data_IF_171305432708
#
_entry.id   IF_171305432708
#
_cell.length_a   1.000
_cell.length_b   1.000
_cell.length_c   1.000
_cell.angle_alpha   90.00
_cell.angle_beta   90.00
_cell.angle_gamma   90.00
#
_symmetry.space_group_name_H-M   'P 1'
#
loop_
_entity.id
_entity.type
_entity.pdbx_description
1 polymer ?
#
# COMPACT_ATOMS: atom_id res chain seq x y z
N UNK A 1 25.99 69.16 28.82
CA UNK A 1 24.75 70.52 28.89
C UNK A 1 24.11 70.35 27.87
N UNK A 2 22.83 70.20 27.75
CA UNK A 2 21.68 70.14 26.25
C UNK A 2 21.44 68.72 25.49
N UNK A 3 20.73 68.44 26.45
CA UNK A 3 19.47 67.84 25.33
C UNK A 3 18.89 68.57 24.33
N UNK A 4 18.70 68.51 23.08
CA UNK A 4 17.91 68.26 22.46
C UNK A 4 17.28 67.31 21.22
N UNK A 5 16.30 66.58 21.10
CA UNK A 5 15.31 65.66 20.62
C UNK A 5 14.55 66.49 19.24
N UNK A 6 14.78 65.87 17.98
CA UNK A 6 14.12 66.37 17.14
C UNK A 6 14.11 65.12 16.36
N UNK A 7 12.92 64.61 15.89
CA UNK A 7 12.27 63.98 14.72
C UNK A 7 12.50 63.99 13.36
N UNK A 8 12.97 62.99 12.43
CA UNK A 8 12.25 62.84 10.83
C UNK A 8 13.02 61.67 10.59
N UNK A 9 11.90 60.50 10.39
CA UNK A 9 11.88 60.04 8.89
C UNK A 9 13.43 58.74 9.16
N UNK A 10 13.23 57.98 9.88
CA UNK A 10 13.90 56.35 9.30
C UNK A 10 13.46 56.05 8.60
N UNK A 11 13.50 55.38 6.96
CA UNK A 11 12.53 54.56 6.46
C UNK A 11 12.40 53.15 7.20
N UNK A 12 11.34 53.02 7.75
CA UNK A 12 10.89 51.62 8.14
C UNK A 12 10.77 51.24 6.37
N UNK A 13 11.25 50.10 6.22
CA UNK A 13 11.92 48.55 7.10
C UNK A 13 10.88 47.47 5.68
N UNK A 14 11.76 47.07 5.10
CA UNK A 14 11.52 45.65 4.78
C UNK A 14 11.95 44.62 5.59
N UNK A 15 11.30 44.32 6.55
CA UNK A 15 10.82 42.46 6.96
C UNK A 15 9.19 42.66 6.93
N UNK A 16 9.13 41.96 6.19
CA UNK A 16 7.97 40.97 5.76
C UNK A 16 7.87 39.95 6.65
N UNK A 17 8.02 39.33 7.90
CA UNK A 17 7.48 38.20 8.11
C UNK A 17 6.01 37.96 7.65
N UNK A 18 5.90 36.36 6.62
CA UNK A 18 4.09 35.89 6.92
C UNK A 18 4.27 35.04 8.33
N UNK A 19 4.10 35.43 9.45
CA UNK A 19 3.17 34.76 10.41
C UNK A 19 1.77 34.22 9.77
N UNK A 20 1.89 32.91 9.45
CA UNK A 20 0.37 32.49 8.93
C UNK A 20 0.04 31.87 10.36
N UNK A 21 -1.88 32.35 10.37
CA UNK A 21 -2.06 31.82 11.74
C UNK A 21 -2.58 30.55 11.96
N UNK A 22 -2.42 30.31 13.24
CA UNK A 22 -3.39 28.81 13.23
C UNK A 22 -5.12 29.20 13.25
N UNK A 23 -5.56 28.23 13.10
CA UNK A 23 -7.09 28.27 12.36
C UNK A 23 -7.48 28.05 13.50
N UNK A 24 -8.11 28.73 14.10
CA UNK A 24 -9.39 28.63 15.27
C UNK A 24 -10.57 27.23 14.54
N UNK A 25 -11.13 26.72 14.69
CA UNK A 25 -12.17 25.62 14.55
C UNK A 25 -13.09 26.12 14.15
N UNK A 26 -13.75 27.46 14.06
CA UNK A 26 -14.71 28.04 13.74
C UNK A 26 -14.80 28.48 11.93
N UNK A 27 -13.73 28.50 11.27
CA UNK A 27 -13.54 28.77 9.74
C UNK A 27 -13.98 27.88 8.67
N UNK A 28 -13.85 26.78 9.49
CA UNK A 28 -14.33 25.44 7.94
C UNK A 28 -15.62 25.44 8.09
N UNK A 29 -16.76 26.10 9.17
CA UNK A 29 -18.15 25.73 9.26
C UNK A 29 -18.57 26.87 7.72
N UNK A 30 -18.16 27.78 7.21
CA UNK A 30 -18.82 28.98 6.82
C UNK A 30 -18.38 28.74 4.87
N UNK A 31 -17.17 27.11 4.67
CA UNK A 31 -17.51 27.13 3.07
C UNK A 31 -17.99 25.85 2.54
N UNK A 32 -19.14 25.42 3.40
CA UNK A 32 -20.22 24.62 3.16
C UNK A 32 -21.43 24.93 2.51
N UNK A 33 -21.62 26.21 3.14
CA UNK A 33 -22.67 27.00 2.75
C UNK A 33 -23.45 27.26 1.86
N UNK A 34 -22.74 27.22 -0.02
CA UNK A 34 -23.01 28.05 -1.09
C UNK A 34 -23.34 26.44 -1.59
N UNK A 35 -23.55 25.31 -1.43
CA UNK A 35 -24.31 24.32 -1.93
C UNK A 35 -25.76 23.50 -1.52
N UNK A 36 -26.20 24.40 -0.84
CA UNK A 36 -27.23 24.47 -0.29
C UNK A 36 -28.57 25.03 -1.48
N UNK A 37 -28.86 24.54 -2.64
CA UNK A 37 -29.47 24.22 -3.46
C UNK A 37 -31.07 24.23 -2.61
N UNK A 38 -32.33 24.91 -3.05
CA UNK A 38 -33.54 24.09 -2.12
C UNK A 38 -33.66 22.57 -1.80
N UNK A 39 -34.02 22.24 -0.64
CA UNK A 39 -34.15 20.84 -0.30
C UNK A 39 -35.35 19.96 -1.60
N UNK A 40 -34.42 19.69 -1.97
CA UNK A 40 -35.07 18.28 -3.01
C UNK A 40 -35.49 17.32 -2.04
N UNK A 41 -36.23 17.03 -2.28
CA UNK A 41 -37.26 16.30 -0.92
C UNK A 41 -36.37 14.38 -1.69
N UNK A 42 -35.41 14.03 -0.78
CA UNK A 42 -34.76 13.36 -0.70
C UNK A 42 -36.63 12.12 -0.43
N UNK A 43 -36.78 11.08 -1.87
CA UNK A 43 -37.15 10.36 -1.75
C UNK A 43 -36.81 9.58 -0.83
N UNK A 44 -37.76 8.45 0.26
CA UNK A 44 -37.49 7.85 1.03
C UNK A 44 -37.16 6.50 -0.18
N UNK A 45 -35.98 6.27 -0.76
CA UNK A 45 -35.44 5.16 -1.29
C UNK A 45 -34.97 4.61 -0.27
N UNK A 46 -35.65 2.81 -0.15
CA UNK A 46 -34.91 1.83 0.79
C UNK A 46 -33.76 1.36 0.81
N UNK A 47 -33.11 1.55 1.62
CA UNK A 47 -31.73 0.83 2.09
C UNK A 47 -31.19 -0.36 0.91
N UNK A 48 -30.57 -0.40 0.18
CA UNK A 48 -30.42 -1.27 -1.27
C UNK A 48 -30.19 -2.88 0.06
N UNK A 49 -30.84 -3.86 -0.56
CA UNK A 49 -30.58 -5.01 0.23
C UNK A 49 -29.25 -5.53 1.02
N UNK A 50 -28.43 -5.04 0.00
CA UNK A 50 -26.87 -4.92 0.52
C UNK A 50 -26.64 -4.40 1.13
N UNK A 51 -26.88 -3.21 1.45
CA UNK A 51 -26.70 -2.23 2.83
C UNK A 51 -27.35 -3.08 4.26
N UNK A 52 -28.24 -3.12 3.99
CA UNK A 52 -28.77 -4.29 4.87
C UNK A 52 -27.62 -5.50 5.26
N UNK A 53 -27.71 -6.23 4.12
CA UNK A 53 -26.79 -7.13 4.20
C UNK A 53 -25.38 -7.17 4.96
N UNK A 54 -24.97 -6.01 4.42
CA UNK A 54 -23.71 -5.51 5.15
C UNK A 54 -23.75 -4.85 6.42
N UNK A 55 -25.09 -4.30 6.97
CA UNK A 55 -25.11 -3.99 8.72
C UNK A 55 -25.41 -5.37 9.11
N UNK A 56 -26.17 -6.21 8.49
CA UNK A 56 -26.30 -8.13 9.11
C UNK A 56 -25.06 -8.31 9.08
N UNK A 57 -24.48 -8.78 8.53
CA UNK A 57 -23.02 -9.11 8.37
C UNK A 57 -21.88 -8.56 9.61
N UNK A 58 -21.68 -6.94 9.95
CA UNK A 58 -20.92 -6.45 10.72
C UNK A 58 -21.76 -6.43 11.86
N UNK A 59 -23.15 -6.30 12.19
CA UNK A 59 -23.91 -6.53 13.38
C UNK A 59 -24.01 -7.96 14.24
N UNK A 60 -23.97 -8.80 13.42
CA UNK A 60 -23.83 -10.56 13.83
C UNK A 60 -22.61 -11.00 14.39
N UNK A 61 -21.66 -10.42 14.52
CA UNK A 61 -20.47 -10.90 14.62
C UNK A 61 -19.56 -10.03 15.68
N UNK A 62 -19.76 -9.93 16.90
CA UNK A 62 -18.70 -9.14 18.11
C UNK A 62 -17.80 -9.43 18.05
N UNK A 63 -17.09 -9.79 17.12
CA UNK A 63 -15.38 -10.35 17.02
C UNK A 63 -14.64 -9.64 15.72
N UNK A 64 -13.99 -8.61 16.02
CA UNK A 64 -13.58 -7.54 15.34
C UNK A 64 -12.55 -8.53 14.44
N UNK A 65 -12.26 -8.84 13.35
CA UNK A 65 -10.99 -9.71 12.44
C UNK A 65 -9.86 -8.69 13.05
N UNK A 66 -9.08 -9.84 13.73
CA UNK A 66 -7.42 -9.47 14.31
C UNK A 66 -6.99 -8.83 12.47
N UNK A 67 -6.08 -7.84 12.77
CA UNK A 67 -4.59 -7.50 11.58
C UNK A 67 -3.83 -8.68 11.75
N UNK A 68 -3.28 -9.09 10.77
CA UNK A 68 -2.67 -10.71 10.32
C UNK A 68 -1.82 -10.08 9.55
N UNK A 69 -0.48 -10.26 9.25
CA UNK A 69 0.23 -9.60 8.49
C UNK A 69 1.21 -10.93 8.40
N UNK A 70 2.04 -11.16 7.05
CA UNK A 70 3.26 -11.62 7.13
C UNK A 70 4.18 -10.91 7.21
N UNK A 71 5.71 -11.29 7.87
CA UNK A 71 6.67 -10.47 7.69
C UNK A 71 7.84 -11.76 7.47
N UNK A 72 8.96 -11.13 7.03
CA UNK A 72 10.17 -12.10 6.80
C UNK A 72 11.42 -11.13 6.35
N UNK A 73 12.22 -11.89 7.07
CA UNK A 73 13.66 -11.56 6.80
C UNK A 73 14.13 -11.82 6.09
N UNK A 74 14.49 -10.59 4.85
CA UNK A 74 15.53 -11.01 3.68
C UNK A 74 16.56 -11.49 4.35
N UNK A 75 17.00 -12.39 2.62
CA UNK A 75 17.92 -13.53 2.46
C UNK A 75 19.90 -12.44 3.31
N UNK A 76 19.71 -11.14 2.89
CA UNK A 76 21.32 -10.62 3.46
C UNK A 76 20.81 -10.31 4.93
N UNK A 77 19.98 -10.40 5.86
CA UNK A 77 19.69 -10.36 6.70
C UNK A 77 19.44 -11.60 7.94
N UNK A 78 19.57 -12.67 7.14
CA UNK A 78 18.73 -14.01 7.67
C UNK A 78 20.36 -14.52 8.89
N UNK A 79 20.05 -14.13 9.71
CA UNK A 79 21.00 -14.73 10.84
C UNK A 79 20.58 -14.46 12.14
N UNK A 80 20.76 -15.24 13.34
CA UNK A 80 20.43 -15.66 14.32
C UNK A 80 19.78 -14.90 15.15
N UNK A 81 21.06 -13.69 15.63
CA UNK A 81 20.42 -12.42 15.67
C UNK A 81 19.29 -11.38 15.47
N UNK A 82 19.17 -11.42 14.22
CA UNK A 82 18.21 -10.64 13.43
C UNK A 82 16.82 -11.24 13.53
N UNK A 83 17.12 -12.68 13.78
CA UNK A 83 15.80 -13.44 13.95
C UNK A 83 15.41 -13.57 15.43
N UNK A 84 16.33 -13.47 16.19
CA UNK A 84 15.96 -13.06 17.39
C UNK A 84 15.56 -11.54 17.75
N UNK A 85 15.79 -10.83 17.05
CA UNK A 85 15.73 -9.16 17.41
C UNK A 85 14.19 -8.72 16.65
N UNK A 86 14.13 -9.42 15.67
CA UNK A 86 12.91 -9.18 15.09
C UNK A 86 11.89 -10.00 15.70
N UNK A 87 11.79 -11.29 16.40
CA UNK A 87 10.88 -11.94 16.97
C UNK A 87 10.20 -10.98 18.09
N UNK A 88 11.87 -10.60 18.96
CA UNK A 88 11.55 -9.68 20.26
C UNK A 88 10.86 -8.71 20.39
N UNK A 89 10.71 -7.69 19.09
CA UNK A 89 10.59 -6.77 18.58
C UNK A 89 9.57 -6.51 18.44
N UNK A 90 8.69 -7.75 17.82
CA UNK A 90 7.24 -7.57 17.35
C UNK A 90 6.88 -8.03 18.48
N UNK A 91 6.89 -9.14 19.17
CA UNK A 91 6.09 -9.57 20.57
C UNK A 91 6.29 -8.42 21.52
N UNK A 92 7.31 -7.68 21.59
CA UNK A 92 7.56 -5.95 22.70
C UNK A 92 6.47 -5.11 22.36
N UNK A 93 6.40 -4.97 20.83
CA UNK A 93 5.14 -4.05 20.42
C UNK A 93 3.41 -4.71 20.48
N UNK A 94 3.57 -5.91 21.29
CA UNK A 94 1.90 -6.35 21.72
C UNK A 94 1.43 -7.57 20.29
N UNK A 95 2.60 -8.13 19.47
CA UNK A 95 1.78 -8.25 18.18
C UNK A 95 2.26 -10.13 18.65
N UNK A 96 1.38 -10.99 18.15
CA UNK A 96 1.09 -12.52 18.55
C UNK A 96 1.85 -13.11 17.44
N UNK A 97 2.83 -13.52 17.79
CA UNK A 97 3.78 -14.88 16.32
C UNK A 97 2.83 -16.25 16.30
N UNK A 98 2.09 -16.07 15.46
CA UNK A 98 1.71 -17.42 15.30
C UNK A 98 2.03 -18.43 14.58
N UNK A 99 3.00 -18.07 13.64
CA UNK A 99 4.27 -19.16 13.32
C UNK A 99 5.40 -18.78 12.27
N UNK A 100 6.33 -19.46 12.86
CA UNK A 100 7.47 -19.04 12.06
C UNK A 100 8.38 -19.88 11.02
N UNK A 101 9.30 -19.43 10.16
CA UNK A 101 9.93 -20.92 9.33
C UNK A 101 10.86 -20.39 8.55
N UNK A 102 11.78 -20.94 7.90
CA UNK A 102 12.52 -20.89 7.09
C UNK A 102 11.99 -21.20 5.50
N UNK A 103 11.97 -20.48 4.54
CA UNK A 103 11.75 -21.03 3.28
C UNK A 103 13.16 -20.96 2.52
N UNK A 104 13.42 -21.83 1.97
CA UNK A 104 15.01 -21.81 1.36
C UNK A 104 14.85 -21.26 -0.11
N UNK A 105 16.15 -21.01 -0.74
CA UNK A 105 16.40 -20.42 -2.01
C UNK A 105 15.74 -21.02 -3.21
N UNK A 106 15.80 -22.82 -2.78
CA UNK A 106 15.69 -23.66 -3.61
C UNK A 106 13.88 -23.76 -4.13
N UNK A 107 13.07 -23.55 -2.10
CA UNK A 107 11.67 -23.80 -2.90
C UNK A 107 11.22 -21.95 -3.46
N UNK A 108 12.08 -21.31 -2.90
CA UNK A 108 11.79 -19.70 -3.54
C UNK A 108 11.51 -19.81 -5.34
N UNK A 109 12.81 -20.21 -6.24
CA UNK A 109 12.88 -20.68 -7.46
C UNK A 109 11.98 -21.43 -8.10
N UNK A 110 12.13 -22.84 -7.59
CA UNK A 110 11.18 -23.80 -7.82
C UNK A 110 9.42 -23.74 -7.97
N UNK A 111 9.12 -22.72 -6.97
CA UNK A 111 7.60 -22.20 -6.98
C UNK A 111 7.98 -20.67 -7.40
N UNK A 112 8.40 -20.17 -7.82
CA UNK A 112 8.36 -18.83 -8.53
C UNK A 112 8.32 -17.84 -7.00
N UNK A 113 8.08 -18.09 -6.07
CA UNK A 113 7.64 -17.23 -4.94
C UNK A 113 7.87 -15.84 -4.93
N UNK A 114 9.15 -15.59 -4.98
CA UNK A 114 9.54 -13.86 -5.13
C UNK A 114 8.87 -13.61 -6.45
N UNK A 115 8.93 -14.12 -7.34
CA UNK A 115 8.43 -13.53 -8.78
C UNK A 115 6.99 -13.37 -8.51
N UNK A 116 5.84 -14.22 -7.94
CA UNK A 116 5.11 -14.08 -7.69
C UNK A 116 4.35 -12.64 -6.52
N UNK A 117 5.40 -12.70 -5.93
CA UNK A 117 5.00 -11.95 -4.69
C UNK A 117 5.08 -10.57 -5.14
N UNK A 118 5.92 -10.28 -6.21
CA UNK A 118 6.68 -8.91 -6.83
C UNK A 118 5.95 -9.24 -8.47
N UNK A 119 4.52 -9.62 -8.73
CA UNK A 119 4.28 -10.36 -10.07
C UNK A 119 4.04 -9.11 -10.81
N UNK A 120 3.66 -7.83 -10.22
CA UNK A 120 3.39 -6.60 -10.79
C UNK A 120 4.44 -5.87 -11.81
N UNK A 121 5.88 -6.20 -11.21
CA UNK A 121 7.61 -6.12 -11.30
C UNK A 121 7.75 -7.21 -12.13
N UNK A 122 7.54 -8.29 -11.72
CA UNK A 122 7.68 -9.52 -12.46
C UNK A 122 7.69 -9.74 -13.61
N UNK A 123 6.43 -9.11 -14.30
CA UNK A 123 5.65 -9.57 -15.29
C UNK A 123 6.19 -9.13 -16.30
N UNK A 124 6.32 -7.13 -15.84
CA UNK A 124 7.01 -6.42 -16.50
C UNK A 124 8.50 -6.66 -16.98
N UNK A 125 8.85 -6.58 -16.44
CA UNK A 125 10.65 -7.71 -16.23
C UNK A 125 10.54 -8.42 -17.36
N UNK A 126 9.93 -9.49 -16.90
CA UNK A 126 10.33 -10.73 -17.94
C UNK A 126 9.47 -11.61 -19.03
N UNK A 127 8.10 -11.47 -18.28
CA UNK A 127 7.00 -12.21 -19.05
C UNK A 127 6.20 -11.29 -20.36
N UNK A 128 5.90 -10.22 -20.31
CA UNK A 128 5.42 -9.23 -21.06
C UNK A 128 6.18 -8.59 -21.87
N UNK A 129 5.69 -9.08 -23.54
CA UNK A 129 6.59 -7.75 -24.15
C UNK A 129 6.01 -6.11 -24.27
N UNK A 130 6.90 -5.73 -24.86
CA UNK A 130 6.50 -3.83 -24.65
C UNK A 130 5.11 -3.57 -25.29
N UNK A 131 4.90 -4.50 -26.41
CA UNK A 131 3.65 -4.03 -26.80
C UNK A 131 2.26 -4.72 -26.30
N UNK A 132 2.20 -4.97 -25.26
CA UNK A 132 1.03 -5.84 -24.20
C UNK A 132 1.46 -4.68 -22.73
N UNK A 133 2.03 -3.52 -23.04
CA UNK A 133 2.58 -3.27 -21.55
C UNK A 133 1.43 -1.93 -21.65
N UNK A 134 0.50 -1.77 -20.60
CA UNK A 134 -0.39 -0.51 -20.60
C UNK A 134 0.59 0.64 -20.59
N UNK A 135 1.29 1.31 -20.78
CA UNK A 135 2.60 2.08 -21.28
C UNK A 135 1.56 3.54 -21.09
N UNK A 136 1.61 4.64 -19.98
CA UNK A 136 0.75 5.85 -20.37
C UNK A 136 1.57 6.54 -21.37
N UNK A 137 1.65 6.57 -22.51
CA UNK A 137 2.03 7.01 -23.78
C UNK A 137 2.53 8.95 -23.55
N UNK A 138 1.59 9.32 -23.35
CA UNK A 138 2.49 10.52 -22.71
C UNK A 138 3.16 11.34 -21.65
N UNK A 139 3.09 10.19 -21.10
CA UNK A 139 4.08 10.53 -19.48
C UNK A 139 5.77 9.62 -20.17
N UNK A 140 5.78 8.30 -21.50
CA UNK A 140 6.58 8.36 -21.18
C UNK A 140 7.09 9.27 -22.77
N UNK A 141 6.05 9.93 -23.74
CA UNK A 141 6.96 10.78 -24.20
C UNK A 141 7.64 12.28 -23.65
N UNK A 142 6.91 12.30 -22.33
CA UNK A 142 7.25 13.91 -21.39
C UNK A 142 8.84 13.61 -20.95
N UNK A 143 8.58 12.07 -20.84
CA UNK A 143 10.42 11.44 -20.13
C UNK A 143 11.27 11.62 -21.23
N UNK A 144 10.77 10.90 -22.64
CA UNK A 144 12.01 10.92 -22.70
C UNK A 144 12.17 11.25 -24.74
N UNK A 145 11.17 12.48 -25.00
CA UNK A 145 11.28 13.39 -25.85
C UNK A 145 10.80 12.36 -27.58
N UNK A 146 10.31 11.31 -26.86
CA UNK A 146 10.26 9.88 -27.74
C UNK A 146 8.45 9.53 -27.59
N UNK A 147 7.63 8.99 -29.43
CA UNK A 147 6.18 9.01 -28.92
C UNK A 147 6.26 7.23 -28.87
N UNK A 148 5.78 6.61 -27.73
CA UNK A 148 5.41 5.61 -27.61
C UNK A 148 5.93 4.53 -28.51
N UNK A 149 4.89 5.05 -29.80
CA UNK A 149 4.31 3.86 -30.88
C UNK A 149 5.70 3.78 -31.76
N UNK A 150 6.45 5.22 -31.63
CA UNK A 150 7.42 5.41 -32.74
C UNK A 150 8.47 4.33 -31.79
N UNK A 151 8.82 4.54 -30.27
CA UNK A 151 9.68 3.65 -29.95
C UNK A 151 9.38 2.13 -30.22
N UNK A 152 8.48 1.53 -30.13
CA UNK A 152 7.50 0.22 -30.60
C UNK A 152 8.18 0.03 -32.18
N UNK A 153 7.80 0.78 -32.90
CA UNK A 153 8.39 0.67 -34.57
C UNK A 153 9.65 1.06 -34.95
N UNK A 154 10.26 1.32 -34.07
CA UNK A 154 12.10 1.20 -34.46
C UNK A 154 12.51 0.11 -33.37
N UNK A 155 11.85 -0.21 -32.70
CA UNK A 155 12.11 -1.91 -32.05
C UNK A 155 13.46 -1.34 -30.63
N UNK A 156 12.92 0.09 -29.76
CA UNK A 156 13.97 0.23 -28.70
C UNK A 156 13.30 0.08 -27.76
N UNK A 157 12.26 -0.94 -27.37
CA UNK A 157 11.49 -1.11 -26.10
C UNK A 157 11.81 -1.87 -25.68
N UNK A 158 12.42 -2.84 -24.30
CA UNK A 158 12.41 -4.25 -23.98
C UNK A 158 11.97 -4.36 -22.68
N UNK A 159 11.47 -5.47 -22.37
CA UNK A 159 11.70 -5.71 -21.08
C UNK A 159 13.08 -5.96 -20.38
N UNK A 160 13.24 -6.83 -18.87
CA UNK A 160 14.67 -6.80 -18.31
C UNK A 160 15.29 -7.65 -19.08
N UNK A 161 14.32 -8.35 -19.24
CA UNK A 161 14.93 -9.72 -19.54
C UNK A 161 15.55 -9.57 -21.28
N UNK A 162 14.81 -9.51 -22.27
CA UNK A 162 15.08 -9.06 -23.54
C UNK A 162 16.01 -8.24 -23.80
N UNK A 163 16.15 -6.84 -23.14
CA UNK A 163 17.43 -5.45 -22.74
C UNK A 163 18.78 -6.16 -22.75
N UNK A 164 18.09 -7.32 -21.37
CA UNK A 164 19.32 -7.71 -21.36
C UNK A 164 20.40 -8.24 -22.15
N UNK A 165 19.51 -9.76 -22.75
CA UNK A 165 19.82 -10.15 -23.97
C UNK A 165 20.36 -9.86 -25.23
N UNK A 166 19.42 -8.27 -25.46
CA UNK A 166 19.85 -7.73 -26.56
C UNK A 166 21.12 -6.82 -26.92
N UNK A 167 21.69 -5.89 -25.15
CA UNK A 167 22.94 -6.20 -24.28
C UNK A 167 24.02 -6.95 -24.51
N UNK A 168 23.56 -7.86 -24.30
CA UNK A 168 24.52 -9.20 -24.32
C UNK A 168 25.26 -8.67 -23.14
N UNK A 169 24.56 -8.16 -21.80
CA UNK A 169 24.94 -8.45 -20.33
C UNK A 169 24.28 -8.94 -19.15
N UNK A 170 24.79 -9.11 -17.71
CA UNK A 170 24.06 -10.11 -17.41
C UNK A 170 23.31 -8.63 -16.33
N UNK A 171 22.07 -9.48 -15.19
CA UNK A 171 21.25 -8.40 -14.90
C UNK A 171 22.16 -7.78 -13.63
N UNK A 172 23.45 -7.86 -13.12
CA UNK A 172 24.07 -7.11 -12.23
C UNK A 172 24.10 -5.46 -12.76
N UNK A 173 24.63 -6.46 -14.18
CA UNK A 173 25.54 -4.99 -14.69
C UNK A 173 23.99 -3.99 -15.32
N UNK A 174 23.05 -4.48 -16.07
CA UNK A 174 21.75 -4.09 -16.06
C UNK A 174 21.14 -2.66 -14.90
N UNK A 175 21.61 -3.60 -13.91
CA UNK A 175 20.95 -2.89 -12.43
C UNK A 175 22.33 -2.00 -12.06
N UNK A 176 23.45 -2.20 -12.24
CA UNK A 176 24.22 -1.01 -12.39
C UNK A 176 24.01 0.13 -13.14
N UNK A 177 23.58 -0.64 -14.50
CA UNK A 177 23.34 0.70 -15.51
C UNK A 177 22.19 1.47 -14.94
N UNK A 178 21.07 0.65 -14.38
CA UNK A 178 19.82 1.33 -14.11
C UNK A 178 20.08 1.99 -13.26
N UNK A 179 20.90 1.83 -12.37
CA UNK A 179 21.15 3.08 -10.72
C UNK A 179 21.54 4.31 -11.17
N UNK A 180 22.43 4.14 -12.32
CA UNK A 180 23.10 5.11 -13.46
C UNK A 180 22.44 5.95 -13.71
N UNK A 181 21.06 5.77 -14.90
CA UNK A 181 20.15 5.95 -15.33
C UNK A 181 19.30 6.65 -14.05
N UNK A 182 18.62 6.32 -13.00
CA UNK A 182 18.03 6.78 -12.43
C UNK A 182 18.72 8.21 -11.49
N UNK A 183 19.91 8.20 -11.30
CA UNK A 183 21.09 9.37 -10.54
C UNK A 183 20.62 10.35 -12.15
N UNK A 184 20.87 10.00 -13.61
CA UNK A 184 20.90 10.92 -14.46
C UNK A 184 19.50 11.49 -14.44
N UNK A 185 18.40 10.83 -13.94
CA UNK A 185 16.57 11.77 -14.50
C UNK A 185 16.42 11.04 -15.49
N UNK A 186 17.05 9.70 -16.48
CA UNK A 186 16.69 8.76 -17.33
C UNK A 186 15.59 7.86 -17.08
N UNK A 187 15.08 7.95 -16.07
CA UNK A 187 14.03 7.08 -15.42
C UNK A 187 12.40 7.39 -15.02
N UNK A 188 11.59 7.14 -15.44
CA UNK A 188 10.13 7.37 -15.16
C UNK A 188 9.65 6.21 -14.79
N UNK A 189 9.21 6.48 -13.58
CA UNK A 189 8.11 5.56 -12.66
C UNK A 189 6.23 5.91 -13.43
N UNK A 190 5.72 5.21 -13.79
CA UNK A 190 4.43 5.41 -14.49
C UNK A 190 3.01 4.81 -13.61
N UNK A 191 4.01 4.40 -12.32
CA UNK A 191 2.97 3.50 -11.35
C UNK A 191 3.32 2.63 -10.40
N UNK A 192 2.80 2.10 -9.55
CA UNK A 192 3.42 1.21 -8.81
C UNK A 192 3.99 -0.03 -9.31
N UNK A 193 5.12 -0.97 -9.33
CA UNK A 193 6.08 -1.53 -9.94
C UNK A 193 6.14 -0.93 -11.23
N UNK A 194 5.91 -0.12 -12.00
CA UNK A 194 5.64 -0.27 -13.38
C UNK A 194 7.03 0.99 -13.87
N UNK A 195 7.91 0.95 -14.15
CA UNK A 195 9.34 1.71 -14.39
C UNK A 195 10.02 1.48 -15.70
N UNK A 196 10.15 2.64 -16.14
CA UNK A 196 11.20 2.54 -17.36
C UNK A 196 12.44 3.03 -17.93
N UNK A 197 13.17 2.79 -17.81
CA UNK A 197 14.84 3.70 -17.60
C UNK A 197 15.55 3.43 -18.99
N UNK A 198 16.01 4.64 -19.59
CA UNK A 198 16.69 5.19 -20.89
C UNK A 198 18.07 4.25 -20.72
N UNK A 199 18.49 2.84 -21.11
CA UNK A 199 19.50 2.68 -21.11
C UNK A 199 20.53 2.46 -22.33
N UNK A 200 21.48 3.38 -22.61
CA UNK A 200 22.00 3.70 -23.74
C UNK A 200 20.96 4.37 -24.69
N UNK A 201 21.23 3.52 -26.01
CA UNK A 201 20.01 3.82 -27.05
C UNK A 201 18.69 3.22 -26.74
N UNK A 202 18.59 2.40 -25.74
CA UNK A 202 17.52 1.80 -26.04
C UNK A 202 16.24 1.94 -24.30
N UNK A 203 15.63 1.85 -24.46
CA UNK A 203 14.24 1.21 -23.07
C UNK A 203 13.73 0.22 -22.74
N UNK A 204 14.31 0.42 -21.73
CA UNK A 204 13.95 -1.17 -20.47
C UNK A 204 12.92 -0.61 -19.36
N UNK A 205 12.04 -1.71 -19.24
CA UNK A 205 11.06 -1.93 -18.19
C UNK A 205 11.98 -2.68 -16.85
N UNK A 206 11.77 -2.07 -15.82
CA UNK A 206 12.06 -3.15 -14.38
C UNK A 206 13.55 -3.49 -14.57
N UNK A 207 14.13 -3.04 -15.11
CA UNK A 207 16.01 -3.73 -15.42
C UNK A 207 16.21 -4.19 -14.13
N UNK A 208 15.93 -3.37 -12.65
CA UNK A 208 16.72 -3.91 -11.58
C UNK A 208 15.79 -5.44 -11.12
N UNK A 209 14.74 -5.65 -11.74
CA UNK A 209 14.19 -7.04 -11.18
C UNK A 209 15.39 -8.26 -10.89
N UNK A 210 15.56 -8.36 -12.05
CA UNK A 210 16.76 -9.63 -11.87
C UNK A 210 17.77 -10.20 -10.59
N UNK A 211 18.45 -8.22 -11.02
CA UNK A 211 19.45 -8.67 -10.01
C UNK A 211 18.83 -8.65 -8.77
N UNK A 212 17.48 -8.15 -7.72
CA UNK A 212 16.69 -8.13 -7.05
C UNK A 212 16.36 -9.39 -6.96
N UNK A 213 15.69 -10.27 -7.60
CA UNK A 213 15.46 -11.46 -7.61
C UNK A 213 16.71 -12.55 -7.21
N UNK A 214 17.64 -12.19 -7.46
CA UNK A 214 19.18 -12.98 -7.70
C UNK A 214 18.80 -13.23 -6.43
N UNK A 215 19.27 -12.31 -5.08
CA UNK A 215 19.42 -12.24 -3.80
C UNK A 215 18.59 -13.54 -3.39
N UNK A 216 17.35 -13.69 -3.76
CA UNK A 216 16.08 -14.56 -3.17
C UNK A 216 16.04 -15.77 -3.64
N UNK A 217 17.24 -16.15 -4.69
CA UNK A 217 16.76 -17.69 -5.45
C UNK A 217 18.63 -18.39 -5.52
N UNK A 218 19.58 -17.30 -5.04
CA UNK A 218 20.88 -17.73 -4.63
C UNK A 218 21.10 -19.00 -4.00
N UNK A 219 21.76 -20.06 -4.46
CA UNK A 219 21.86 -21.35 -3.68
C UNK A 219 22.62 -20.98 -2.33
N UNK A 220 21.85 -21.39 -0.96
CA UNK A 220 22.15 -21.49 0.50
C UNK A 220 21.45 -19.95 0.86
N UNK A 221 20.46 -19.30 0.33
CA UNK A 221 19.97 -18.46 0.64
C UNK A 221 18.88 -18.72 1.09
N UNK A 222 18.06 -17.92 2.11
CA UNK A 222 16.39 -18.22 2.59
C UNK A 222 16.55 -16.88 3.22
N UNK A 223 15.01 -16.90 3.10
CA UNK A 223 14.04 -15.89 4.11
C UNK A 223 13.59 -16.88 5.59
N UNK A 224 13.37 -16.05 6.47
CA UNK A 224 13.12 -16.35 7.57
C UNK A 224 11.40 -15.48 8.04
N UNK A 225 10.08 -15.89 7.94
CA UNK A 225 9.13 -15.94 8.10
C UNK A 225 8.57 -15.82 9.56
N UNK A 226 7.68 -14.71 9.90
CA UNK A 226 6.49 -14.81 10.65
C UNK A 226 5.41 -14.56 9.69
N UNK A 227 4.73 -15.08 10.78
CA UNK A 227 2.77 -14.78 10.61
C UNK A 227 2.17 -14.16 11.55
N UNK A 228 2.08 -13.42 12.22
CA UNK A 228 1.77 -12.43 13.17
C UNK A 228 0.31 -11.64 12.94
N UNK A 229 0.06 -11.66 14.59
CA UNK A 229 -1.45 -11.35 14.26
C UNK A 229 -1.75 -9.84 15.88
N UNK A 230 -2.80 -9.32 15.08
CA UNK A 230 -2.86 -8.23 16.90
C UNK A 230 -4.01 -7.80 16.64
N UNK A 231 -4.74 -6.76 17.64
CA UNK A 231 -5.97 -5.81 17.32
C UNK A 231 -5.82 -4.44 17.31
N UNK A 232 -6.35 -4.25 15.87
CA UNK A 232 -6.52 -3.55 14.72
C UNK A 232 -6.72 -1.73 16.03
N UNK A 233 -7.51 -2.36 17.06
CA UNK A 233 -7.94 -0.75 17.99
C UNK A 233 -6.33 -0.93 18.71
N UNK A 234 -5.56 -2.04 19.09
CA UNK A 234 -4.28 -1.23 19.83
C UNK A 234 -2.97 -1.00 19.04
N UNK A 235 -3.09 -1.28 17.78
CA UNK A 235 -1.96 -1.24 17.09
C UNK A 235 -2.72 -0.85 15.37
N UNK A 236 -2.88 0.14 14.65
CA UNK A 236 -3.46 0.43 13.21
C UNK A 236 -2.36 -0.43 12.46
N UNK A 237 -2.85 -1.00 10.79
CA UNK A 237 -1.50 -1.22 10.09
C UNK A 237 -0.78 -0.35 9.52
N UNK A 238 -0.85 1.09 9.52
CA UNK A 238 0.15 2.30 9.22
C UNK A 238 0.92 2.38 10.19
N UNK A 239 0.14 2.16 11.60
CA UNK A 239 1.46 1.95 12.81
C UNK A 239 2.44 1.11 13.14
N UNK A 240 1.89 -0.15 12.53
CA UNK A 240 2.82 -1.57 12.62
C UNK A 240 3.39 -1.69 11.40
N UNK A 241 3.60 -0.58 10.20
CA UNK A 241 4.75 -0.75 9.03
C UNK A 241 5.31 0.89 9.43
N UNK A 242 5.06 1.99 9.70
CA UNK A 242 5.69 3.11 9.91
C UNK A 242 6.62 3.26 11.38
N UNK A 243 5.90 2.15 12.35
CA UNK A 243 7.02 2.35 13.79
C UNK A 243 7.56 1.16 14.25
N UNK A 244 6.54 0.43 13.68
CA UNK A 244 7.04 -1.50 14.60
C UNK A 244 8.49 -1.53 13.51
N UNK A 245 7.59 -1.82 12.07
CA UNK A 245 8.31 -2.28 11.13
C UNK A 245 9.67 -1.23 10.53
N UNK A 246 9.21 0.05 10.95
CA UNK A 246 9.71 1.46 9.71
C UNK A 246 9.42 1.64 8.62
N UNK A 247 9.98 2.77 7.98
CA UNK A 247 9.78 3.36 6.55
C UNK A 247 10.80 2.14 5.90
N UNK A 248 10.42 2.07 4.21
CA UNK A 248 11.45 1.55 3.68
C UNK A 248 12.95 1.94 3.64
N UNK A 249 12.74 3.23 3.72
CA UNK A 249 14.43 3.59 3.80
C UNK A 249 14.74 3.26 5.70
N UNK A 250 15.82 2.40 5.76
CA UNK A 250 16.69 2.28 7.33
C UNK A 250 16.76 3.89 8.10
N UNK A 251 17.65 4.54 6.71
CA UNK A 251 17.68 6.01 7.47
C UNK A 251 16.63 6.93 7.78
N UNK A 252 15.48 6.42 7.52
CA UNK A 252 14.36 7.35 7.63
C UNK A 252 13.51 6.92 8.92
N UNK A 253 13.97 5.75 9.52
CA UNK A 253 12.99 4.62 9.74
C UNK A 253 13.31 5.32 11.93
N UNK A 254 12.39 5.09 12.74
CA UNK A 254 12.73 5.65 14.04
C UNK A 254 13.37 4.25 14.60
N UNK A 255 14.61 4.88 15.24
CA UNK A 255 15.63 4.06 16.31
C UNK A 255 14.88 3.11 16.31
N UNK A 256 13.96 2.51 17.48
CA UNK A 256 12.83 1.37 17.81
C UNK A 256 12.75 0.70 16.95
N UNK A 257 12.02 1.11 15.84
CA UNK A 257 11.52 0.30 14.70
C UNK A 257 12.42 -1.11 14.24
N UNK A 258 12.09 -1.88 13.69
CA UNK A 258 12.79 -2.79 13.21
C UNK A 258 14.55 -2.85 12.19
N UNK A 259 13.53 -1.69 11.27
CA UNK A 259 14.52 -1.49 10.32
C UNK A 259 15.65 -0.12 11.01
N UNK A 260 14.59 0.08 11.79
CA UNK A 260 15.85 1.20 12.85
C UNK A 260 17.18 0.67 13.69
N UNK A 261 16.57 -0.36 13.96
CA UNK A 261 17.43 -1.44 14.91
C UNK A 261 18.47 -1.95 14.37
N UNK A 262 17.83 -2.70 13.21
CA UNK A 262 18.93 -3.24 12.43
C UNK A 262 19.61 -2.40 11.42
N UNK A 263 19.68 -1.41 10.98
CA UNK A 263 20.60 -0.38 10.92
C UNK A 263 21.81 -0.04 11.70
N UNK A 264 21.44 0.61 13.03
CA UNK A 264 21.75 0.50 13.95
C UNK A 264 22.77 -0.43 14.45
N UNK A 265 22.88 -1.34 14.32
CA UNK A 265 23.27 -2.73 14.84
C UNK A 265 24.11 -3.82 13.67
N UNK A 266 24.07 -3.03 12.63
CA UNK A 266 24.39 -4.24 11.73
C UNK A 266 25.42 -5.16 11.22
N UNK A 267 26.43 -4.63 11.96
CA UNK A 267 27.63 -5.39 12.27
C UNK A 267 27.96 -6.51 13.17
N UNK A 268 26.73 -5.67 14.42
CA UNK A 268 26.65 -6.84 15.47
C UNK A 268 25.81 -7.68 15.18
N UNK A 269 24.82 -7.79 14.67
CA UNK A 269 23.80 -8.58 13.72
C UNK A 269 24.46 -9.88 12.27
N UNK A 270 25.45 -9.40 11.91
CA UNK A 270 26.77 -10.17 11.25
C UNK A 270 26.13 -9.88 9.56
N UNK A 271 25.31 -9.02 9.43
CA UNK A 271 25.04 -7.80 8.69
C UNK A 271 26.44 -7.89 7.67
N UNK A 272 26.59 -8.66 6.14
CA UNK A 272 27.90 -8.30 5.39
C UNK A 272 27.96 -6.61 5.13
N UNK A 273 26.95 -5.78 5.04
CA UNK A 273 27.12 -4.33 4.66
C UNK A 273 26.36 -3.60 5.20
N UNK A 274 26.22 -1.89 5.06
CA UNK A 274 25.25 -1.22 5.99
C UNK A 274 23.86 -1.82 5.00
N UNK A 275 22.71 -1.52 5.96
CA UNK A 275 21.62 -1.39 4.94
C UNK A 275 20.74 -0.57 4.62
N UNK A 276 20.68 -0.80 3.00
CA UNK A 276 19.84 0.58 2.09
C UNK A 276 18.33 0.21 2.00
N UNK A 277 18.09 0.89 1.18
CA UNK A 277 16.51 1.12 0.33
C UNK A 277 15.69 -0.84 0.25
N UNK A 278 17.00 -0.92 -0.35
CA UNK A 278 16.64 -2.52 -1.47
C UNK A 278 17.03 -3.49 -0.46
N UNK A 279 18.25 -3.39 0.32
CA UNK A 279 18.90 -4.77 1.34
C UNK A 279 18.52 -4.08 2.93
N UNK A 280 16.86 -3.88 3.43
CA UNK A 280 16.47 -2.26 4.04
C UNK A 280 16.12 -3.90 5.86
N UNK A 281 16.78 -4.96 5.67
CA UNK A 281 16.96 -6.20 6.65
C UNK A 281 15.34 -6.79 6.41
N UNK A 282 14.29 -6.49 6.73
CA UNK A 282 12.40 -6.88 6.52
C UNK A 282 12.17 -6.37 5.92
N UNK A 283 10.66 -7.26 5.55
CA UNK A 283 9.37 -6.64 4.90
C UNK A 283 8.33 -7.11 5.71
N UNK A 284 7.27 -6.72 5.47
CA UNK A 284 6.16 -6.76 6.18
C UNK A 284 4.75 -6.70 5.19
N UNK A 285 4.10 -7.47 4.97
CA UNK A 285 2.73 -6.94 4.22
C UNK A 285 2.45 -5.26 4.35
N UNK A 286 1.55 -4.97 2.98
CA UNK A 286 1.30 -3.17 3.14
C UNK A 286 -0.14 -3.31 3.34
N UNK A 287 -1.36 -4.40 3.73
CA UNK A 287 -2.36 -4.56 3.56
C UNK A 287 -2.89 -5.64 4.48
N UNK A 288 -4.06 -6.10 4.90
CA UNK A 288 -4.69 -7.15 4.86
C UNK A 288 -4.84 -7.96 4.10
N UNK A 289 -5.47 -7.48 3.14
CA UNK A 289 -5.39 -8.02 1.48
C UNK A 289 -4.44 -8.67 1.08
N UNK A 290 -3.39 -7.68 1.19
CA UNK A 290 -1.69 -8.44 0.51
C UNK A 290 -1.61 -9.24 1.33
N UNK A 291 -1.55 -9.49 3.14
CA UNK A 291 -1.30 -10.15 3.75
C UNK A 291 -1.41 -11.41 3.71
N UNK A 292 -3.51 -11.64 2.90
CA UNK A 292 -3.62 -13.10 2.54
C UNK A 292 -3.15 -13.36 1.18
N UNK A 293 -2.84 -12.86 0.00
CA UNK A 293 -2.28 -13.14 -0.73
C UNK A 293 -0.55 -13.51 -0.67
N UNK A 294 0.17 -12.92 0.16
CA UNK A 294 1.31 -13.36 0.68
C UNK A 294 1.13 -14.97 1.14
N UNK A 295 0.16 -15.05 1.90
CA UNK A 295 0.15 -16.33 2.62
C UNK A 295 -0.23 -17.19 2.28
N UNK A 296 -1.46 -17.00 0.99
CA UNK A 296 -1.65 -18.35 0.20
C UNK A 296 0.17 -18.57 -0.48
N UNK A 297 0.43 -17.43 -1.17
CA UNK A 297 2.08 -17.77 -1.90
C UNK A 297 3.04 -18.64 -1.52
N UNK A 298 3.30 -17.80 -0.37
CA UNK A 298 4.61 -18.64 0.39
C UNK A 298 4.05 -19.43 1.15
N UNK A 299 3.37 -19.58 2.11
CA UNK A 299 2.95 -20.99 2.58
C UNK A 299 1.70 -21.71 2.41
N UNK A 300 1.42 -21.32 1.41
CA UNK A 300 0.24 -22.33 1.04
C UNK A 300 -0.81 -22.58 1.47
N UNK A 301 -1.76 -20.95 1.95
CA UNK A 301 -2.36 -21.18 2.50
C UNK A 301 -3.63 -20.91 2.09
N UNK A 302 -4.83 -21.90 2.57
CA UNK A 302 -6.29 -22.14 1.51
C UNK A 302 -6.66 -20.80 2.08
N UNK A 303 -7.73 -19.84 1.54
CA UNK A 303 -8.73 -18.52 1.71
C UNK A 303 -9.76 -19.48 2.68
N UNK A 304 -10.26 -20.35 2.50
CA UNK A 304 -11.39 -21.31 3.44
C UNK A 304 -10.58 -21.62 4.44
N UNK A 305 -9.49 -21.53 5.21
CA UNK A 305 -8.48 -21.69 6.24
C UNK A 305 -8.33 -20.17 7.08
N UNK A 306 -8.56 -19.44 5.97
CA UNK A 306 -7.04 -18.29 5.92
C UNK A 306 -8.55 -17.09 6.86
N UNK A 307 -8.21 -16.89 8.27
CA UNK A 307 -9.13 -15.68 9.27
C UNK A 307 -9.76 -14.64 8.30
N UNK A 308 -8.89 -14.04 7.62
CA UNK A 308 -9.65 -12.42 6.57
C UNK A 308 -9.70 -13.24 5.24
N UNK A 309 -9.45 -14.13 4.71
CA UNK A 309 -10.33 -15.01 3.58
C UNK A 309 -11.56 -15.74 3.94
N UNK A 310 -11.71 -16.06 5.24
CA UNK A 310 -13.24 -16.41 5.39
C UNK A 310 -14.35 -15.28 5.26
N UNK A 311 -13.97 -13.94 5.98
CA UNK A 311 -14.76 -13.07 5.92
C UNK A 311 -14.77 -12.25 3.96
N UNK A 312 -14.08 -12.45 3.70
CA UNK A 312 -14.16 -12.46 2.32
C UNK A 312 -15.30 -12.94 1.46
N UNK A 313 -14.58 -14.34 1.70
CA UNK A 313 -15.49 -15.58 0.97
C UNK A 313 -17.16 -15.28 2.19
N UNK A 314 -17.44 -14.33 3.06
CA UNK A 314 -18.87 -14.59 3.59
C UNK A 314 -19.34 -13.50 3.07
N UNK A 315 -18.05 -12.44 2.80
CA UNK A 315 -19.24 -11.24 1.99
C UNK A 315 -19.12 -11.77 0.14
N UNK A 316 -19.11 -12.58 -0.13
CA UNK A 316 -19.80 -12.86 -1.49
C UNK A 316 -18.68 -12.79 -2.74
N UNK A 317 -17.37 -12.15 -1.97
CA UNK A 317 -16.12 -12.42 -2.92
C UNK A 317 -15.70 -13.81 -3.56
N UNK A 318 -15.44 -14.67 -4.92
CA UNK A 318 -15.38 -15.54 -4.90
C UNK A 318 -13.69 -15.72 -4.93
N UNK A 319 -13.29 -17.31 -4.42
CA UNK A 319 -12.28 -17.49 -4.33
C UNK A 319 -10.84 -17.07 -6.15
N UNK A 320 -12.13 -17.63 -7.11
CA UNK A 320 -11.96 -16.73 -8.62
C UNK A 320 -11.15 -15.82 -8.47
N UNK A 321 -12.23 -14.72 -7.98
CA UNK A 321 -11.32 -12.97 -7.80
C UNK A 321 -10.26 -12.92 -6.95
N UNK A 322 -10.43 -13.55 -5.79
CA UNK A 322 -9.67 -13.54 -5.15
C UNK A 322 -8.15 -13.71 -5.41
N UNK A 323 -8.12 -14.80 -6.27
CA UNK A 323 -7.03 -15.00 -7.14
C UNK A 323 -6.80 -13.98 -8.23
N UNK A 324 -7.31 -13.74 -8.94
CA UNK A 324 -7.32 -12.37 -9.87
C UNK A 324 -6.88 -11.03 -9.21
N UNK A 325 -7.21 -10.82 -8.02
CA UNK A 325 -7.00 -9.85 -7.52
C UNK A 325 -5.50 -9.68 -6.24
N UNK A 326 -4.84 -11.05 -6.04
CA UNK A 326 -4.13 -11.32 -5.58
C UNK A 326 -2.24 -11.59 -6.52
N UNK A 327 -2.48 -10.54 -7.47
CA UNK A 327 -1.42 -10.18 -8.56
C UNK A 327 -1.63 -8.77 -8.93
N UNK A 328 -2.07 -8.16 -8.11
CA UNK A 328 -1.94 -6.63 -7.91
C UNK A 328 -2.51 -6.11 -9.23
N UNK A 329 -3.99 -6.35 -9.81
CA UNK A 329 -4.50 -5.61 -11.04
C UNK A 329 -4.81 -4.04 -10.72
N UNK A 330 -4.93 -3.54 -12.27
CA UNK A 330 -5.61 -2.29 -12.08
C UNK A 330 -6.90 -2.64 -11.69
N UNK A 331 -7.80 -1.95 -10.96
CA UNK A 331 -8.84 -1.73 -10.79
C UNK A 331 -9.30 -0.35 -10.69
N UNK A 332 -10.30 0.26 -11.40
CA UNK A 332 -11.28 1.14 -11.13
C UNK A 332 -12.78 1.50 -9.89
N UNK A 333 -12.16 2.91 -9.65
CA UNK A 333 -13.61 2.83 -8.54
C UNK A 333 -14.19 4.30 -8.02
N UNK A 334 -14.59 4.47 -7.53
CA UNK A 334 -15.26 5.73 -7.06
C UNK A 334 -15.79 6.52 -8.40
N UNK A 335 -17.10 7.81 -7.59
CA UNK A 335 -17.52 8.69 -8.87
C UNK A 335 -16.84 9.53 -9.58
N UNK A 336 -15.53 9.44 -9.16
CA UNK A 336 -15.13 10.01 -10.36
C UNK A 336 -14.06 9.09 -11.40
N UNK A 337 -14.11 7.80 -11.32
CA UNK A 337 -13.62 6.85 -12.03
C UNK A 337 -12.16 6.74 -11.61
N UNK A 338 -11.48 6.82 -10.81
CA UNK A 338 -10.05 6.30 -10.65
C UNK A 338 -9.61 4.79 -11.04
N UNK A 339 -8.61 5.34 -11.30
CA UNK A 339 -8.09 3.63 -12.15
C UNK A 339 -6.50 3.95 -11.52
N UNK A 340 -6.47 2.64 -10.15
CA UNK A 340 -4.99 2.54 -9.43
C UNK A 340 -5.00 1.16 -9.29
N UNK A 341 -3.60 0.45 -8.41
CA UNK A 341 -3.86 -0.43 -8.17
C UNK A 341 -4.30 -1.07 -6.80
N UNK A 342 -4.92 -2.27 -6.98
CA UNK A 342 -5.33 -2.89 -6.04
C UNK A 342 -4.64 -2.67 -4.52
N UNK A 343 -3.78 -3.43 -4.28
CA UNK A 343 -2.89 -3.22 -3.44
C UNK A 343 -2.31 -1.71 -2.87
N UNK A 344 -2.02 -0.80 -3.88
CA UNK A 344 -1.70 0.47 -3.23
C UNK A 344 -3.41 1.40 -2.92
N UNK A 345 -4.36 1.01 -3.42
CA UNK A 345 -5.84 1.29 -2.82
C UNK A 345 -6.31 0.94 -1.43
N UNK A 346 -5.61 -0.47 -1.34
CA UNK A 346 -5.45 -0.88 0.43
C UNK A 346 -4.62 -0.94 1.13
N UNK A 347 -3.60 -0.05 1.04
CA UNK A 347 -2.33 0.46 1.44
C UNK A 347 -2.57 1.21 2.85
N UNK A 348 -2.29 0.49 4.06
CA UNK A 348 -2.25 0.40 5.66
C UNK A 348 -3.74 0.19 6.10
N UNK A 349 -4.90 -0.01 5.35
CA UNK A 349 -5.90 -0.12 5.64
C UNK A 349 -5.72 -1.55 6.66
N UNK A 350 -6.81 -1.46 8.08
CA UNK A 350 -7.16 -2.44 9.07
C UNK A 350 -7.92 -3.53 8.13
N UNK A 351 -8.19 -4.52 9.11
CA UNK A 351 -8.78 -5.65 8.38
C UNK A 351 -10.35 -4.97 8.09
N UNK A 352 -10.94 -4.54 8.69
CA UNK A 352 -12.72 -3.86 8.65
C UNK A 352 -12.49 -3.21 7.47
N UNK A 353 -11.88 -2.09 7.52
CA UNK A 353 -12.14 -1.34 6.04
C UNK A 353 -11.31 -1.70 5.17
N UNK A 354 -10.67 -2.65 5.27
CA UNK A 354 -10.02 -3.52 3.84
C UNK A 354 -11.07 -4.17 2.97
N UNK A 355 -11.64 -4.74 4.30
CA UNK A 355 -13.12 -5.51 3.93
C UNK A 355 -14.13 -4.89 3.14
N UNK A 356 -13.96 -3.93 3.68
CA UNK A 356 -15.34 -2.89 3.48
C UNK A 356 -14.89 -2.40 2.05
N UNK A 357 -13.83 -1.90 1.51
CA UNK A 357 -12.89 -1.39 0.43
C UNK A 357 -13.29 -2.61 -0.73
N UNK A 358 -13.16 -3.39 0.22
CA UNK A 358 -12.92 -4.53 -1.17
C UNK A 358 -14.19 -5.17 -1.28
N UNK A 359 -15.13 -5.08 -0.73
CA UNK A 359 -16.78 -5.41 -0.85
C UNK A 359 -17.00 -4.16 -1.88
N UNK A 360 -16.83 -2.59 -2.04
CA UNK A 360 -17.18 -2.05 -2.52
C UNK A 360 -17.07 -2.22 -4.53
N UNK A 361 -15.62 -2.47 -4.34
CA UNK A 361 -14.64 -2.54 -5.53
C UNK A 361 -15.76 -3.90 -6.65
N UNK A 362 -16.29 -4.59 -5.92
CA UNK A 362 -17.53 -5.98 -6.48
C UNK A 362 -18.31 -4.87 -7.75
N UNK A 363 -18.53 -3.44 -7.44
CA UNK A 363 -20.14 -2.66 -8.28
C UNK A 363 -19.43 -1.67 -9.19
N UNK A 364 -19.62 -1.94 -10.49
CA UNK A 364 -20.00 -0.66 -11.25
C UNK A 364 -21.05 0.00 -11.07
N UNK A 365 -21.35 0.52 -10.77
CA UNK A 365 -21.74 2.32 -10.41
C UNK A 365 -22.77 2.13 -9.21
N UNK A 366 -22.72 2.46 -8.13
CA UNK A 366 -23.70 2.98 -7.32
C UNK A 366 -23.83 3.94 -6.32
N UNK A 367 -23.57 5.69 -6.47
CA UNK A 367 -23.34 6.55 -5.26
C UNK A 367 -23.83 6.79 -4.67
N UNK A 368 -24.58 5.58 -3.54
CA UNK A 368 -25.19 5.65 -2.00
C UNK A 368 -23.98 4.94 -1.21
N UNK A 369 -23.21 4.30 -1.79
CA UNK A 369 -22.23 4.07 -0.32
C UNK A 369 -21.18 4.28 0.06
N UNK A 370 -20.66 5.13 -0.69
CA UNK A 370 -19.46 6.06 -0.35
C UNK A 370 -19.78 7.38 0.88
N UNK A 371 -21.14 7.70 0.96
CA UNK A 371 -21.49 8.47 1.96
C UNK A 371 -21.52 7.38 3.49
N UNK A 372 -21.91 6.24 3.02
CA UNK A 372 -21.94 5.56 4.70
C UNK A 372 -20.55 5.64 4.94
N UNK A 373 -19.56 5.08 3.98
CA UNK A 373 -18.29 4.72 4.85
C UNK A 373 -17.64 6.11 4.98
N UNK A 374 -18.03 7.35 4.50
CA UNK A 374 -17.34 8.43 4.66
C UNK A 374 -17.67 8.97 6.36
N UNK A 375 -18.81 8.62 6.42
CA UNK A 375 -19.39 8.84 8.25
C UNK A 375 -19.16 8.25 9.23
N UNK A 376 -18.18 6.94 9.06
CA UNK A 376 -17.65 5.86 9.65
C UNK A 376 -16.29 5.88 9.94
N UNK A 377 -15.85 6.66 8.69
CA UNK A 377 -14.21 6.98 8.97
C UNK A 377 -14.04 8.10 9.71
N UNK A 378 -14.77 9.03 9.86
CA UNK A 378 -14.54 10.03 11.05
C UNK A 378 -14.30 9.77 12.44
N UNK A 379 -13.55 10.74 13.12
CA UNK A 379 -13.51 10.05 14.35
C UNK A 379 -14.82 10.76 15.35
N UNK A 380 -14.72 10.20 16.53
CA UNK A 380 -15.90 10.74 17.30
C UNK A 380 -16.38 12.26 17.39
N UNK A 381 -16.67 13.02 16.90
CA UNK A 381 -17.22 14.05 16.83
C UNK A 381 -18.55 14.41 17.88
N UNK A 382 -19.08 15.28 18.66
CA UNK A 382 -20.16 15.28 19.82
C UNK A 382 -21.49 15.37 18.93
N UNK A 383 -21.23 15.13 17.60
CA UNK A 383 -22.52 14.83 16.70
C UNK A 383 -22.71 13.39 16.42
N UNK A 384 -21.55 12.53 16.67
CA UNK A 384 -21.58 11.00 16.27
C UNK A 384 -23.21 9.93 17.03
N UNK A 385 -23.57 10.80 18.11
CA UNK A 385 -24.63 9.95 18.96
C UNK A 385 -26.45 10.67 18.03
N UNK A 386 -26.01 12.13 17.58
CA UNK A 386 -27.25 12.68 16.86
C UNK A 386 -27.55 11.53 15.72
N UNK A 387 -26.67 11.42 14.95
CA UNK A 387 -26.54 9.83 13.34
C UNK A 387 -27.00 9.19 13.57
N UNK A 388 -26.02 8.45 15.02
CA UNK A 388 -26.54 7.03 15.41
C UNK A 388 -28.18 7.05 15.91
N UNK A 389 -28.49 8.37 16.42
CA UNK A 389 -30.16 8.26 16.91
C UNK A 389 -31.11 8.05 15.85
N UNK A 390 -30.55 8.85 14.45
CA UNK A 390 -31.60 8.89 13.71
C UNK A 390 -31.46 7.67 12.92
N UNK A 391 -30.50 6.92 12.64
CA UNK A 391 -30.59 5.22 12.20
C UNK A 391 -31.05 4.54 12.95
N UNK A 392 -30.63 4.61 14.61
CA UNK A 392 -31.49 3.78 15.41
C UNK A 392 -33.31 3.92 15.37
N UNK A 393 -33.53 5.16 15.50
CA UNK A 393 -34.77 5.30 15.09
C UNK A 393 -35.42 4.88 13.24
N UNK A 394 -34.99 4.79 12.58
CA UNK A 394 -35.30 3.73 11.40
C UNK A 394 -35.32 2.62 11.36
N UNK A 395 -34.23 2.02 11.96
CA UNK A 395 -34.34 0.61 11.84
C UNK A 395 -35.83 -0.16 12.79
N UNK A 396 -36.09 0.71 14.04
CA UNK A 396 -37.00 0.56 14.86
C UNK A 396 -38.59 0.51 14.54
N UNK A 397 -38.46 1.12 13.30
CA UNK A 397 -39.46 1.84 12.29
C UNK A 397 -39.70 0.85 11.47
N UNK A 398 -38.68 0.41 11.09
CA UNK A 398 -38.85 -1.08 9.48
C UNK A 398 -39.01 -2.15 10.36
N UNK A 399 -38.65 -1.99 12.11
CA UNK A 399 -39.15 -3.31 12.54
C UNK A 399 -40.70 -3.59 12.77
N UNK A 400 -41.64 -2.48 12.73
CA UNK A 400 -43.07 -2.06 13.40
C UNK A 400 -43.71 -2.70 11.98
N UNK A 401 -43.39 -2.77 10.98
CA UNK A 401 -44.10 -2.65 9.83
C UNK A 401 -44.25 -4.00 9.43
N UNK A 402 -43.12 -4.67 9.74
CA UNK A 402 -43.17 -6.17 9.47
C UNK A 402 -43.83 -7.18 11.33
N UNK A 403 -44.12 -6.63 11.87
CA UNK A 403 -45.41 -7.17 12.80
C UNK A 403 -46.66 -7.23 12.89
N UNK A 404 -47.08 -6.56 11.37
CA UNK A 404 -48.84 -6.49 11.37
C UNK A 404 -48.99 -6.71 9.41
N UNK A 405 -48.44 -8.08 9.29
CA UNK A 405 -48.95 -8.60 8.33
C UNK A 405 -49.22 -9.91 8.46
#
# INVERSE_FOLDING_TARGET
>A
MTVTLALALAPRGMRMGWEHPHPSPAADVLRCSKFIGKPRQVGTQPLSSRVLLFFKLFSKQGKMVNNTAFVFIKPHAVTDPVKALVKEGLVAKGLNVLTEGTISSEEIDSKMLIDQHYYAIASKATLLKPNQLNVPSDKFEKQFGLGWQEALDKGLVYNALDGSAKLGIDADTLDGMWGKAKKAGDLVKFGGGFYCAKIQDIYIFNGFFMSMRSKFVAPGCSIYYFVVEWDAKKLSWESFRGTVLGPTDPAEAPADSLRGQILAKWQELGLKSCPDTGDNGVHASASPFEALAERMNWLGAKVTEDSFGKELLAAGISEKTLKEWSVDPQVTYGPESVTASLFDSLEDTDSEPCLALLFDSLEDTDSDYCLALCTMMSPPGPNFYTIAGVVSAFIAGAALVFMTK
#
